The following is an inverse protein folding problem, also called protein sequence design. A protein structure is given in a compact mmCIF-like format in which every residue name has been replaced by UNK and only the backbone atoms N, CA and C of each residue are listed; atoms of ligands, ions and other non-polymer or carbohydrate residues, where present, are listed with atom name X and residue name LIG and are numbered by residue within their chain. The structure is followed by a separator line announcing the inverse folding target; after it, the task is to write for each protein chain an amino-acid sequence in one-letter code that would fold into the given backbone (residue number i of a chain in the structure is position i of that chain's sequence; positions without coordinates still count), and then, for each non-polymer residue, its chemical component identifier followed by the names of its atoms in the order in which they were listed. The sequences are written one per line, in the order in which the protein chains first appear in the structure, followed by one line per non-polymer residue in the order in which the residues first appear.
data_IF_223137634201
#
_entry.id   IF_223137634201
#
_cell.length_a   1.000
_cell.length_b   1.000
_cell.length_c   1.000
_cell.angle_alpha   90.00
_cell.angle_beta   90.00
_cell.angle_gamma   90.00
#
_symmetry.space_group_name_H-M   'P 1'
#
loop_
_entity.id
_entity.type
_entity.pdbx_description
1 polymer ?
#
# COMPACT_ATOMS: atom_id res chain seq x y z
N UNK A 1 -6.68 7.26 23.02
CA UNK A 1 -5.96 6.55 22.88
C UNK A 1 -5.04 6.66 22.04
N UNK A 2 -3.79 5.80 22.74
CA UNK A 2 -2.71 6.06 21.63
C UNK A 2 -2.35 5.55 20.09
N UNK A 3 -1.88 5.76 19.68
CA UNK A 3 -1.36 4.84 18.44
C UNK A 3 -0.06 3.88 19.25
N UNK A 4 0.17 3.10 18.30
CA UNK A 4 1.50 2.16 18.53
C UNK A 4 2.10 1.87 17.63
N UNK A 5 3.48 1.90 17.36
CA UNK A 5 4.62 2.18 16.22
C UNK A 5 5.16 1.25 16.73
N UNK A 6 5.63 -0.01 15.61
CA UNK A 6 6.57 -1.05 15.87
C UNK A 6 7.81 -1.07 14.32
N UNK A 7 8.21 -0.96 14.49
CA UNK A 7 9.89 -1.10 13.92
C UNK A 7 9.82 -2.64 13.14
N UNK A 8 10.05 -2.36 12.28
CA UNK A 8 10.02 -4.24 11.37
C UNK A 8 11.48 -3.79 10.49
N UNK A 9 12.71 -4.67 10.71
CA UNK A 9 14.15 -4.18 9.74
C UNK A 9 13.60 -5.13 9.31
N UNK A 10 14.13 -5.09 7.58
CA UNK A 10 13.87 -6.38 6.51
C UNK A 10 13.26 -7.00 6.36
N UNK A 11 13.28 -7.18 5.42
CA UNK A 11 12.11 -8.62 4.40
C UNK A 11 11.51 -10.08 5.73
N UNK A 12 12.75 -10.56 6.78
CA UNK A 12 12.41 -11.49 7.20
C UNK A 12 11.25 -11.15 8.49
N UNK A 13 11.80 -9.93 8.75
CA UNK A 13 10.69 -9.39 10.26
C UNK A 13 9.73 -9.03 9.67
N UNK A 14 9.13 -8.18 8.88
CA UNK A 14 8.11 -7.68 8.02
C UNK A 14 7.12 -8.58 7.07
N UNK A 15 7.35 -9.44 5.98
CA UNK A 15 7.02 -10.28 5.16
C UNK A 15 6.11 -11.00 6.14
N UNK A 16 6.37 -11.94 7.31
CA UNK A 16 5.89 -12.55 7.67
C UNK A 16 4.56 -12.14 8.35
N UNK A 17 5.07 -10.62 8.74
CA UNK A 17 3.96 -10.36 9.54
C UNK A 17 3.09 -9.61 9.04
N UNK A 18 3.20 -9.25 7.56
CA UNK A 18 2.07 -8.80 6.93
C UNK A 18 0.90 -9.92 6.33
N UNK A 19 2.03 -11.11 5.94
CA UNK A 19 1.26 -12.36 5.27
C UNK A 19 0.28 -12.83 6.63
N UNK A 20 0.74 -12.61 7.83
CA UNK A 20 -0.43 -13.05 9.02
C UNK A 20 -0.61 -12.21 9.15
N UNK A 21 -0.94 -11.04 9.24
CA UNK A 21 -2.19 -10.21 9.60
C UNK A 21 -3.06 -10.05 8.17
N UNK A 22 -3.05 -10.61 6.56
CA UNK A 22 -3.64 -10.40 6.12
C UNK A 22 -4.64 -11.95 6.33
N UNK A 23 -3.85 -12.95 6.81
CA UNK A 23 -4.69 -14.28 6.87
C UNK A 23 -5.25 -14.61 8.08
N UNK A 24 -5.39 -13.03 9.10
CA UNK A 24 -6.25 -13.26 10.88
C UNK A 24 -7.23 -12.33 9.97
N UNK A 25 -7.12 -11.39 8.66
CA UNK A 25 -7.80 -10.52 8.37
C UNK A 25 -9.44 -11.23 8.92
N UNK A 26 -10.56 -10.74 9.28
CA UNK A 26 -11.89 -10.77 9.51
C UNK A 26 -12.89 -9.69 8.51
N UNK A 27 -12.67 -8.86 7.99
CA UNK A 27 -13.41 -7.55 7.56
C UNK A 27 -13.08 -6.92 6.07
N UNK A 28 -11.78 -6.54 6.37
CA UNK A 28 -10.78 -5.47 4.98
C UNK A 28 -9.49 -6.13 4.83
N UNK A 29 -9.01 -6.15 3.61
CA UNK A 29 -7.61 -6.25 3.82
C UNK A 29 -7.55 -5.01 1.91
N UNK A 30 -6.55 -3.89 2.36
CA UNK A 30 -6.64 -2.84 1.48
C UNK A 30 -4.96 -3.14 1.48
N UNK A 31 -4.49 -3.36 -0.20
CA UNK A 31 -3.39 -2.97 -0.24
C UNK A 31 -3.08 -2.22 -1.81
N UNK A 32 -1.72 -1.09 -1.37
CA UNK A 32 -1.70 -0.32 -2.24
C UNK A 32 0.04 -0.63 -2.20
N UNK A 33 0.37 -1.05 -3.55
CA UNK A 33 1.99 -1.24 -4.40
C UNK A 33 2.40 -0.56 -5.00
N UNK A 34 3.62 -0.13 -5.30
CA UNK A 34 4.60 0.24 -6.16
C UNK A 34 4.94 -0.90 -7.31
N UNK A 35 5.81 -2.03 -6.96
CA UNK A 35 6.39 -3.00 -6.81
C UNK A 35 6.09 -3.91 -6.51
N UNK A 36 5.34 -4.88 -7.58
CA UNK A 36 5.03 -6.35 -7.31
C UNK A 36 5.25 -7.23 -8.87
N UNK A 37 6.02 -7.79 -8.41
CA UNK A 37 6.97 -8.69 -9.66
C UNK A 37 6.95 -10.10 -9.25
N UNK A 38 7.06 -10.61 -10.33
CA UNK A 38 7.24 -12.65 -9.96
C UNK A 38 8.02 -12.48 -8.81
N UNK A 39 7.99 -13.97 -8.20
CA UNK A 39 8.41 -14.88 -7.31
C UNK A 39 8.33 -15.24 -6.15
N UNK A 40 8.44 -15.69 -5.42
CA UNK A 40 8.21 -16.03 -4.21
C UNK A 40 7.58 -15.51 -3.22
N UNK A 41 7.89 -14.22 -3.06
CA UNK A 41 7.16 -13.34 -2.58
C UNK A 41 5.96 -12.67 -3.02
N UNK A 42 5.65 -12.49 -4.01
CA UNK A 42 4.89 -12.00 -4.91
C UNK A 42 3.44 -13.44 -4.71
N UNK A 43 4.16 -14.61 -5.02
CA UNK A 43 3.40 -15.69 -4.78
C UNK A 43 2.47 -15.84 -3.30
N UNK A 44 3.58 -16.09 -1.99
CA UNK A 44 2.37 -16.07 -1.42
C UNK A 44 1.74 -15.03 -0.66
N UNK A 45 2.46 -13.62 -1.38
CA UNK A 45 1.33 -12.44 -1.05
C UNK A 45 -0.22 -12.67 -1.87
N UNK A 46 -0.11 -13.31 -3.16
CA UNK A 46 -1.24 -13.40 -3.88
C UNK A 46 -2.16 -14.39 -3.29
N UNK A 47 -1.77 -15.48 -2.95
CA UNK A 47 -2.25 -16.53 -2.09
C UNK A 47 -2.88 -16.37 -0.62
N UNK A 48 -2.37 -15.52 0.00
CA UNK A 48 -3.06 -14.78 1.42
C UNK A 48 -4.20 -14.05 0.86
N UNK A 49 -4.18 -13.27 -0.05
CA UNK A 49 -5.08 -12.40 -0.66
C UNK A 49 -6.18 -13.10 -0.91
N UNK A 50 -6.16 -14.40 -2.05
CA UNK A 50 -6.85 -15.13 -3.01
C UNK A 50 -7.59 -15.66 -1.72
N UNK A 51 -7.07 -16.17 -0.40
CA UNK A 51 -7.50 -16.97 0.60
C UNK A 51 -8.58 -16.43 1.43
N UNK A 52 -7.77 -14.59 1.73
CA UNK A 52 -8.54 -13.99 2.69
C UNK A 52 -10.04 -13.62 1.77
N UNK A 53 -10.04 -13.37 0.43
CA UNK A 53 -11.11 -12.83 -0.50
C UNK A 53 -12.18 -13.92 -0.28
N UNK A 54 -11.55 -15.69 -0.98
CA UNK A 54 -12.31 -16.83 -0.70
C UNK A 54 -13.36 -16.88 0.47
N UNK A 55 -12.46 -16.42 1.73
CA UNK A 55 -13.28 -16.67 3.25
C UNK A 55 -14.52 -15.33 3.44
N UNK A 56 -14.41 -14.78 2.40
CA UNK A 56 -15.73 -13.34 2.44
C UNK A 56 -14.70 -12.19 2.78
N UNK A 57 -13.57 -12.47 2.82
CA UNK A 57 -12.77 -10.58 3.31
C UNK A 57 -12.87 -9.92 2.08
N UNK A 58 -13.23 -8.39 2.44
CA UNK A 58 -13.42 -7.52 1.07
C UNK A 58 -11.66 -7.22 1.01
N UNK A 59 -11.15 -7.88 0.03
CA UNK A 59 -9.72 -7.50 -0.65
C UNK A 59 -9.55 -6.61 -2.13
N UNK A 60 -9.37 -5.46 -1.08
CA UNK A 60 -9.16 -4.15 -2.57
C UNK A 60 -7.51 -4.55 -2.86
N UNK A 61 -6.93 -4.45 -3.80
CA UNK A 61 -5.64 -4.29 -4.10
C UNK A 61 -5.56 -3.05 -5.51
N UNK A 62 -4.33 -1.95 -5.09
CA UNK A 62 -4.21 -1.02 -5.91
C UNK A 62 -2.71 -1.03 -6.22
N UNK A 63 -2.49 -1.90 -7.39
CA UNK A 63 -1.14 -1.35 -8.48
C UNK A 63 -0.60 -0.76 -9.10
N UNK A 64 0.20 -0.02 -8.88
CA UNK A 64 1.24 0.92 -9.86
C UNK A 64 0.91 0.18 -11.25
N UNK A 65 0.55 0.90 -12.59
CA UNK A 65 0.37 0.07 -13.45
C UNK A 65 2.11 -0.24 -14.29
N UNK A 66 3.01 0.49 -14.17
CA UNK A 66 4.42 0.16 -14.34
C UNK A 66 4.93 -0.64 -13.20
N UNK A 67 5.27 -0.13 -11.83
CA UNK A 67 5.76 -0.90 -11.25
C UNK A 67 5.21 -2.56 -11.11
N UNK A 68 3.95 -2.39 -11.58
CA UNK A 68 3.42 -4.16 -11.67
C UNK A 68 3.04 -4.61 -12.50
N UNK A 69 4.07 -4.42 -13.90
CA UNK A 69 4.15 -5.13 -15.33
C UNK A 69 4.65 -6.22 -14.93
N UNK A 70 5.47 -6.82 -14.03
CA UNK A 70 6.32 -7.84 -13.97
C UNK A 70 5.52 -8.90 -12.84
N UNK A 71 4.20 -8.56 -12.57
CA UNK A 71 3.53 -9.70 -12.19
C UNK A 71 2.90 -10.34 -13.00
N UNK A 72 2.97 -11.80 -13.25
CA UNK A 72 2.19 -12.83 -13.85
C UNK A 72 0.78 -12.68 -13.86
N UNK A 73 0.44 -12.15 -15.51
CA UNK A 73 -1.13 -12.84 -15.81
C UNK A 73 -1.60 -13.63 -14.94
N UNK A 74 -1.41 -14.55 -14.65
CA UNK A 74 -2.18 -15.99 -14.35
C UNK A 74 -2.27 -15.65 -12.83
N UNK A 75 -1.32 -14.88 -12.13
CA UNK A 75 -1.50 -14.36 -10.63
C UNK A 75 -2.31 -13.41 -10.62
N UNK A 76 -2.67 -12.48 -11.64
CA UNK A 76 -3.40 -11.49 -12.44
C UNK A 76 -4.99 -12.13 -12.27
N UNK A 77 -5.50 -12.88 -12.95
CA UNK A 77 -6.75 -14.06 -13.09
C UNK A 77 -6.61 -14.64 -11.94
N UNK A 78 -6.05 -15.27 -11.28
CA UNK A 78 -6.05 -15.67 -9.38
C UNK A 78 -6.81 -15.21 -8.81
N UNK A 79 -6.04 -13.85 -8.53
CA UNK A 79 -6.55 -12.55 -7.69
C UNK A 79 -8.38 -12.22 -8.38
N UNK A 80 -8.57 -11.94 -9.48
CA UNK A 80 -9.75 -11.50 -9.82
C UNK A 80 -10.31 -13.02 -9.75
N UNK A 81 -10.40 -14.00 -9.88
CA UNK A 81 -10.87 -15.35 -9.83
C UNK A 81 -11.44 -15.28 -8.80
N UNK A 82 -10.69 -15.22 -7.92
CA UNK A 82 -10.80 -15.29 -5.91
C UNK A 82 -11.90 -14.04 -5.69
N UNK A 83 -12.58 -13.23 -6.28
CA UNK A 83 -13.14 -11.98 -6.14
C UNK A 83 -12.27 -11.11 -5.62
N UNK A 84 -11.44 -10.56 -5.40
CA UNK A 84 -10.02 -9.68 -5.45
C UNK A 84 -10.74 -8.50 -6.17
N UNK A 85 -10.52 -7.24 -5.66
CA UNK A 85 -10.72 -6.20 -6.47
C UNK A 85 -9.65 -5.67 -6.79
N UNK A 86 -9.17 -6.13 -8.09
CA UNK A 86 -7.43 -5.00 -8.59
C UNK A 86 -8.26 -3.78 -9.55
N UNK A 87 -7.35 -3.06 -8.91
CA UNK A 87 -6.80 -1.83 -9.76
C UNK A 87 -5.76 -1.51 -9.76
N UNK A 88 -5.41 -0.64 -11.36
CA UNK A 88 -4.23 -0.42 -11.74
C UNK A 88 -4.07 1.45 -11.83
N UNK A 89 -3.29 1.67 -10.74
CA UNK A 89 -2.71 3.09 -11.03
C UNK A 89 -1.72 3.33 -12.29
N UNK A 90 -2.70 4.50 -13.08
CA UNK A 90 -1.88 4.60 -14.13
C UNK A 90 -1.25 4.07 -15.56
N UNK A 91 -1.86 2.70 -15.76
CA UNK A 91 -1.92 1.90 -15.84
C UNK A 91 -0.95 2.69 -17.75
N UNK A 92 0.42 1.86 -18.28
CA UNK A 92 0.91 2.62 -19.14
C UNK A 92 0.07 2.50 -20.74
N UNK A 93 0.04 3.79 -20.78
CA UNK A 93 -0.41 3.97 -22.27
C UNK A 93 0.06 4.73 -23.58
N UNK A 94 0.28 4.47 -24.82
CA UNK A 94 1.16 5.51 -25.49
C UNK A 94 0.83 6.62 -25.83
N UNK A 95 -0.78 7.15 -25.89
CA UNK A 95 -1.11 7.83 -26.22
C UNK A 95 -0.93 9.16 -24.72
N UNK A 96 -0.57 8.69 -23.70
CA UNK A 96 -0.46 9.39 -22.37
C UNK A 96 0.75 10.18 -22.41
N UNK A 97 1.59 10.73 -23.04
CA UNK A 97 3.09 10.78 -23.10
C UNK A 97 3.40 11.13 -21.87
N UNK A 98 3.73 12.27 -20.95
CA UNK A 98 4.27 12.56 -20.12
C UNK A 98 3.29 11.81 -18.53
N UNK A 99 1.91 11.75 -19.32
CA UNK A 99 1.14 11.27 -17.75
C UNK A 99 1.85 9.91 -17.50
N UNK A 100 2.16 9.43 -18.01
CA UNK A 100 3.36 7.40 -18.14
C UNK A 100 4.13 8.10 -16.51
N UNK A 101 4.58 8.71 -16.64
CA UNK A 101 5.29 9.70 -15.38
C UNK A 101 4.81 9.52 -14.45
N UNK A 102 3.88 9.90 -13.59
CA UNK A 102 2.82 9.93 -12.56
C UNK A 102 2.68 8.66 -12.47
N UNK A 103 3.66 8.67 -11.15
CA UNK A 103 3.90 6.75 -10.84
C UNK A 103 2.98 6.82 -9.04
N UNK A 104 2.68 6.16 -8.42
CA UNK A 104 1.52 5.58 -7.17
C UNK A 104 3.05 4.99 -6.71
N UNK A 105 4.14 5.82 -5.85
CA UNK A 105 4.98 5.11 -5.09
C UNK A 105 4.68 4.55 -3.40
N UNK A 106 3.53 4.92 -2.89
CA UNK A 106 2.84 4.22 -2.09
C UNK A 106 3.31 2.87 -1.86
N UNK A 107 3.60 2.29 -1.05
CA UNK A 107 3.24 0.96 0.33
C UNK A 107 3.10 0.75 1.46
N UNK A 108 1.44 0.68 1.17
CA UNK A 108 0.64 0.05 2.22
C UNK A 108 -0.01 -0.72 2.21
N UNK A 109 -0.09 -1.48 3.91
CA UNK A 109 -1.00 -2.66 3.78
C UNK A 109 -2.10 -2.40 4.68
N UNK A 110 -3.39 -2.32 4.89
CA UNK A 110 -4.33 -1.93 6.00
C UNK A 110 -5.14 -3.50 5.92
N UNK A 111 -5.33 -3.70 7.29
CA UNK A 111 -6.01 -4.96 7.96
C UNK A 111 -6.96 -4.12 8.72
N UNK A 112 -7.87 -4.58 8.63
CA UNK A 112 -9.83 -4.27 9.24
C UNK A 112 -9.46 -3.20 10.01
N UNK A 113 -9.09 -2.30 9.12
CA UNK A 113 -9.03 -0.94 9.49
C UNK A 113 -8.81 -0.23 10.95
N UNK A 114 -7.54 -1.35 11.48
CA UNK A 114 -6.93 -1.59 13.01
C UNK A 114 -5.69 -1.97 13.26
N UNK A 115 -4.93 -2.29 11.44
CA UNK A 115 -3.65 -2.70 11.52
C UNK A 115 -3.10 -1.81 10.04
N UNK A 116 -1.67 -0.85 10.24
CA UNK A 116 -1.31 -0.58 9.04
C UNK A 116 -0.26 -1.03 9.21
N UNK A 117 0.57 -1.33 7.88
CA UNK A 117 2.12 -1.61 7.52
C UNK A 117 2.37 -0.64 6.45
N UNK A 118 3.57 0.29 6.88
CA UNK A 118 4.22 1.45 5.71
C UNK A 118 5.43 1.39 5.71
N UNK A 119 5.54 1.47 4.60
CA UNK A 119 7.15 1.28 4.57
C UNK A 119 7.75 2.02 3.13
N UNK A 120 9.12 0.96 2.44
CA UNK A 120 9.83 1.39 1.60
C UNK A 120 9.21 0.30 0.38
N UNK A 121 9.07 -0.95 0.87
CA UNK A 121 9.25 -2.41 0.51
C UNK A 121 8.45 -2.57 -0.52
N UNK A 122 8.74 -2.76 -1.98
CA UNK A 122 7.96 -3.64 -2.72
C UNK A 122 7.63 -4.84 -2.50
N UNK A 123 6.51 -6.22 -3.24
CA UNK A 123 6.75 -7.49 -3.31
C UNK A 123 7.50 -7.93 -3.87
N UNK A 124 9.00 -8.06 -3.56
CA UNK A 124 9.61 -8.94 -4.85
C UNK A 124 10.73 -9.54 -3.70
N UNK A 125 11.42 -10.42 -4.18
CA UNK A 125 12.31 -11.47 -3.56
C UNK A 125 13.77 -11.01 -3.12
N UNK A 126 14.14 -9.96 -3.70
CA UNK A 126 14.99 -8.58 -3.72
C UNK A 126 15.46 -8.55 -2.02
N UNK A 127 13.79 -8.18 -1.41
CA UNK A 127 13.26 -7.71 -0.26
C UNK A 127 12.85 -9.11 0.44
N UNK A 128 12.71 -10.64 0.14
CA UNK A 128 11.95 -11.21 0.41
C UNK A 128 13.08 -12.31 1.15
N UNK A 129 13.84 -12.65 0.25
CA UNK A 129 15.32 -13.70 0.76
C UNK A 129 16.11 -13.21 -0.27
N UNK A 130 16.84 -12.43 0.35
CA UNK A 130 18.36 -12.59 -0.14
C UNK A 130 18.94 -14.13 -0.15
N UNK A 131 19.18 -14.81 -1.46
CA UNK A 131 19.89 -15.70 -1.79
C UNK A 131 21.13 -15.65 -1.14
N UNK A 132 21.49 -14.53 -1.49
CA UNK A 132 22.63 -14.18 -0.81
C UNK A 132 22.98 -12.76 0.07
N UNK A 133 23.76 -13.25 1.02
CA UNK A 133 23.61 -11.89 1.91
C UNK A 133 24.35 -10.77 1.35
N UNK A 134 25.19 -10.66 0.32
CA UNK A 134 26.04 -9.79 -0.11
C UNK A 134 25.38 -8.59 -1.06
N UNK A 135 23.95 -8.85 -1.06
CA UNK A 135 22.97 -7.89 -2.06
C UNK A 135 21.69 -7.88 -1.26
N UNK A 136 21.30 -7.92 0.19
CA UNK A 136 20.26 -7.49 0.24
C UNK A 136 20.03 -6.25 0.92
N UNK A 137 19.18 -5.89 -0.22
CA UNK A 137 18.50 -4.33 0.34
C UNK A 137 18.19 -4.39 1.47
N UNK A 138 18.53 -3.34 2.49
CA UNK A 138 18.20 -2.90 3.87
C UNK A 138 16.62 -2.04 3.13
N UNK A 139 15.74 -1.91 3.99
CA UNK A 139 14.46 -1.61 3.96
C UNK A 139 13.55 -1.38 5.42
N UNK A 140 12.84 -0.79 5.79
CA UNK A 140 12.56 -0.60 6.96
C UNK A 140 10.58 -0.75 6.73
N UNK A 141 10.14 -1.16 7.88
CA UNK A 141 8.39 -1.40 7.64
C UNK A 141 8.24 -0.84 9.11
N UNK A 142 7.12 0.01 8.84
CA UNK A 142 6.37 0.33 10.18
C UNK A 142 5.34 -0.29 10.35
N UNK A 143 4.53 -0.60 11.59
CA UNK A 143 3.69 -1.75 11.78
C UNK A 143 3.17 -0.52 12.52
N UNK A 144 1.48 0.21 12.66
CA UNK A 144 1.19 1.05 12.84
C UNK A 144 -0.28 0.32 13.33
N UNK A 145 -0.77 0.44 14.92
CA UNK A 145 -2.34 0.09 15.27
C UNK A 145 -2.54 1.45 16.28
N UNK A 146 -4.03 1.67 16.32
CA UNK A 146 -4.51 3.22 16.45
C UNK A 146 -5.51 4.09 15.64
N UNK A 147 -5.81 5.13 16.06
CA UNK A 147 -6.33 5.96 15.56
C UNK A 147 -5.99 6.67 14.50
N UNK A 148 -4.33 6.51 14.40
CA UNK A 148 -4.16 7.20 13.02
C UNK A 148 -4.28 5.96 11.44
N UNK A 149 -4.05 4.67 12.12
CA UNK A 149 -4.58 4.03 10.77
C UNK A 149 -5.71 4.37 10.20
N UNK A 150 -6.95 5.33 10.88
CA UNK A 150 -7.76 5.72 10.05
C UNK A 150 -7.40 6.58 9.09
N UNK A 151 -6.70 7.66 9.08
CA UNK A 151 -5.72 8.67 8.20
C UNK A 151 -5.14 7.89 7.10
N UNK A 152 -4.50 6.47 7.15
CA UNK A 152 -3.96 5.74 6.41
C UNK A 152 -4.68 5.37 5.34
N UNK A 153 -6.31 5.04 6.07
CA UNK A 153 -7.70 4.51 5.64
C UNK A 153 -7.91 5.81 4.52
N UNK A 154 -7.98 6.92 5.00
CA UNK A 154 -8.58 7.62 4.23
C UNK A 154 -7.47 8.29 3.06
N UNK A 155 -6.26 8.01 3.15
CA UNK A 155 -5.22 8.10 1.86
C UNK A 155 -6.05 7.13 0.85
N UNK A 156 -5.76 5.98 1.15
CA UNK A 156 -6.31 4.98 0.38
C UNK A 156 -7.81 5.21 -0.55
N UNK A 157 -8.61 5.67 0.42
CA UNK A 157 -9.91 5.65 -0.48
C UNK A 157 -9.92 6.82 -0.80
N UNK A 158 -8.68 7.74 -0.93
CA UNK A 158 -8.69 8.86 -2.28
C UNK A 158 -8.00 8.41 -3.24
N UNK A 159 -7.21 7.25 -2.94
CA UNK A 159 -6.82 7.01 -4.43
C UNK A 159 -7.56 5.76 -5.04
N UNK A 160 -8.54 4.62 -4.06
CA UNK A 160 -8.86 4.00 -4.90
C UNK A 160 -10.08 4.75 -5.76
N UNK A 161 -10.86 5.57 -5.89
CA UNK A 161 -12.06 5.90 -7.03
C UNK A 161 -10.67 6.76 -8.23
N UNK A 162 -10.04 7.79 -7.63
CA UNK A 162 -8.75 8.66 -8.51
C UNK A 162 -8.58 7.10 -9.54
N UNK A 163 -8.33 6.14 -9.30
CA UNK A 163 -7.25 5.12 -10.32
C UNK A 163 -8.51 4.79 -11.65
N UNK A 164 -9.99 4.82 -11.18
CA UNK A 164 -10.99 4.42 -11.99
C UNK A 164 -10.94 6.17 -13.00
N UNK A 165 -11.15 7.52 -12.38
CA UNK A 165 -11.47 8.45 -12.75
C UNK A 165 -10.32 9.11 -14.02
N UNK A 166 -9.33 8.75 -13.73
CA UNK A 166 -8.45 9.57 -14.57
C UNK A 166 -8.48 8.99 -16.16
N UNK A 167 -9.37 8.25 -16.34
CA UNK A 167 -10.13 8.15 -17.72
C UNK A 167 -10.13 9.75 -18.46
N UNK A 168 -10.99 10.31 -17.75
CA UNK A 168 -11.36 11.72 -17.35
C UNK A 168 -10.82 12.87 -16.42
N UNK A 169 -9.48 13.19 -16.40
CA UNK A 169 -8.54 14.04 -15.92
C UNK A 169 -9.47 15.61 -15.71
N UNK A 170 -9.75 15.76 -14.60
CA UNK A 170 -9.63 17.02 -14.02
C UNK A 170 -8.80 17.39 -12.78
N UNK A 171 -7.95 18.11 -13.18
CA UNK A 171 -7.49 18.67 -11.85
C UNK A 171 -8.52 18.69 -10.97
N UNK A 172 -8.51 18.04 -9.64
CA UNK A 172 -9.45 18.95 -8.52
C UNK A 172 -8.93 19.95 -7.98
N UNK A 173 -9.08 21.07 -7.52
CA UNK A 173 -8.55 21.76 -6.95
C UNK A 173 -7.95 20.91 -5.27
N UNK A 174 -7.17 21.14 -4.93
CA UNK A 174 -6.97 19.92 -4.05
C UNK A 174 -7.15 21.26 -2.85
N UNK A 175 -8.23 21.25 -2.19
CA UNK A 175 -8.74 22.09 -0.65
C UNK A 175 -7.80 21.38 -0.05
N UNK A 176 -6.64 22.08 0.65
CA UNK A 176 -5.76 21.52 1.25
C UNK A 176 -6.45 20.04 2.41
N UNK A 177 -5.72 19.35 2.87
CA UNK A 177 -6.24 17.98 3.91
C UNK A 177 -6.68 18.78 4.75
N UNK A 178 -8.24 18.49 5.20
CA UNK A 178 -8.60 19.20 6.52
C UNK A 178 -7.68 18.83 7.67
N UNK A 179 -7.35 20.15 8.28
CA UNK A 179 -6.65 19.72 9.08
C UNK A 179 -7.23 18.65 10.45
N UNK A 180 -6.29 17.87 10.48
CA UNK A 180 -7.01 16.51 11.42
C UNK A 180 -6.84 17.62 12.57
N UNK A 181 -8.05 17.29 13.77
CA UNK A 181 -7.61 17.12 15.19
C UNK A 181 -6.86 16.83 15.76
N UNK A 182 -5.88 17.58 16.50
CA UNK A 182 -4.46 16.96 16.96
C UNK A 182 -5.06 15.45 17.80
N UNK A 183 -4.88 14.40 17.54
CA UNK A 183 -5.26 13.18 18.36
C UNK A 183 -4.71 13.95 19.76
N UNK A 184 -5.85 13.57 20.77
CA UNK A 184 -5.56 13.62 21.99
C UNK A 184 -4.60 12.85 22.56
N UNK A 185 -3.57 13.48 23.43
CA UNK A 185 -2.46 13.06 24.00
C UNK A 185 -2.81 11.54 25.22
N UNK A 186 -3.13 10.58 25.05
CA UNK A 186 -2.91 9.24 25.83
C UNK A 186 -2.21 8.18 24.67
N UNK A 187 -0.90 7.65 25.24
CA UNK A 187 -0.30 6.71 24.50
C UNK A 187 1.21 7.18 24.31
N UNK A 188 2.16 5.94 23.72
CA UNK A 188 3.52 5.98 23.62
C UNK A 188 4.10 6.50 22.30
N UNK A 189 3.01 7.51 21.27
CA UNK A 189 3.49 7.91 20.28
C UNK A 189 2.45 8.57 20.03
N UNK A 190 3.04 10.17 19.22
CA UNK A 190 2.19 11.10 18.18
C UNK A 190 2.86 10.72 16.68
N UNK A 191 2.10 10.25 15.73
CA UNK A 191 1.76 10.09 14.75
C UNK A 191 1.03 11.37 13.26
N UNK A 192 1.58 11.62 12.67
CA UNK A 192 1.18 12.51 11.59
C UNK A 192 1.20 12.21 10.43
N UNK A 193 0.37 11.56 9.59
CA UNK A 193 0.06 11.34 8.15
C UNK A 193 0.46 12.31 7.01
N UNK A 194 1.43 12.81 6.61
CA UNK A 194 1.96 13.96 5.67
C UNK A 194 2.51 13.33 4.43
N UNK A 195 1.67 13.07 3.18
CA UNK A 195 1.80 12.83 2.18
C UNK A 195 2.05 14.31 0.81
N UNK A 196 3.06 13.96 0.00
CA UNK A 196 3.16 14.75 -1.16
C UNK A 196 2.88 14.37 -2.55
N UNK A 197 2.45 15.09 -3.00
CA UNK A 197 1.97 14.65 -4.17
C UNK A 197 2.73 15.72 -5.00
N UNK A 198 3.53 15.28 -6.21
CA UNK A 198 4.50 16.19 -6.82
C UNK A 198 4.59 17.75 -7.19
N UNK A 199 3.64 18.19 -6.49
CA UNK A 199 2.85 19.67 -6.50
C UNK A 199 3.00 20.72 -5.12
N UNK A 200 3.04 19.65 -4.12
CA UNK A 200 3.55 20.36 -2.55
C UNK A 200 4.69 20.22 -1.99
N UNK A 201 5.29 20.07 -2.52
CA UNK A 201 6.71 19.87 -1.62
C UNK A 201 7.25 20.51 -0.36
N UNK A 202 6.51 22.03 -0.83
CA UNK A 202 7.13 23.00 -0.33
C UNK A 202 6.45 23.74 1.11
N UNK A 203 5.15 22.97 1.27
CA UNK A 203 4.14 23.01 2.22
C UNK A 203 4.63 22.16 3.77
N UNK A 204 5.86 20.83 2.91
CA UNK A 204 6.15 19.83 4.38
C UNK A 204 7.63 20.15 4.64
N UNK A 205 8.29 20.90 3.94
CA UNK A 205 9.27 21.61 4.86
C UNK A 205 9.29 22.61 5.85
N UNK A 206 8.35 23.16 5.94
CA UNK A 206 8.48 24.34 6.48
C UNK A 206 7.11 23.97 7.92
N UNK A 207 6.78 23.31 8.27
CA UNK A 207 5.82 22.81 9.17
C UNK A 207 6.41 21.87 10.48
#
# INVERSE_FOLDING_TARGET
SGNRFELLLDGPQFFPRMLAAIAGAQRQVELELYLLTAGDCATQLVERLCQAALRGVQVRCLLDGFGSLGLPSVQRAQLLGAGVQLRLYNPLGWRRGLRNLYRDHRKLLLVDGELAFVGGTGATDDFWQPQDNSHAWHEVMVAISGPLVADWQQLFERQWPASLARLAWRPQPHNGLPRLPASPRQGDGLGRVAYADGRQHRDILHS
#
